data_IF_821555889401
#
_entry.id   IF_821555889401
#
_cell.length_a   1.000
_cell.length_b   1.000
_cell.length_c   1.000
_cell.angle_alpha   90.00
_cell.angle_beta   90.00
_cell.angle_gamma   90.00
#
_symmetry.space_group_name_H-M   'P 1'
#
loop_
_entity.id
_entity.type
_entity.pdbx_description
1 polymer ?
#
# COMPACT_ATOMS: atom_id res chain seq x y z
N UNK A 1 14.19 -41.20 28.87
CA UNK A 1 14.60 -39.80 28.82
C UNK A 1 15.75 -39.45 29.30
N UNK A 2 16.26 -38.68 29.25
CA UNK A 2 17.46 -38.16 29.38
C UNK A 2 16.71 -36.75 30.77
N UNK A 3 17.51 -36.42 31.74
CA UNK A 3 17.01 -35.81 32.54
C UNK A 3 16.98 -34.24 32.02
N UNK A 4 17.74 -33.69 31.47
CA UNK A 4 17.17 -32.55 30.52
C UNK A 4 16.36 -32.46 29.67
N UNK A 5 15.98 -33.56 29.08
CA UNK A 5 14.18 -33.95 28.52
C UNK A 5 12.92 -34.04 29.73
N UNK A 6 13.26 -34.25 30.66
CA UNK A 6 12.21 -34.34 31.72
C UNK A 6 12.24 -32.84 32.39
N UNK A 7 13.33 -32.02 32.18
CA UNK A 7 13.07 -30.49 32.58
C UNK A 7 12.35 -29.90 31.48
N UNK A 8 12.47 -30.07 30.81
CA UNK A 8 12.08 -29.24 29.67
C UNK A 8 10.48 -29.50 29.35
N UNK A 9 10.38 -31.04 29.14
CA UNK A 9 8.73 -31.10 29.44
C UNK A 9 7.84 -30.88 30.65
N UNK A 10 8.64 -30.60 31.55
CA UNK A 10 7.94 -30.03 32.80
C UNK A 10 7.82 -28.62 32.90
N UNK A 11 8.70 -28.01 32.55
CA UNK A 11 8.52 -26.51 31.96
C UNK A 11 7.80 -26.52 30.73
N UNK A 12 7.79 -26.52 30.01
CA UNK A 12 6.70 -26.64 28.61
C UNK A 12 4.79 -26.69 29.22
N UNK A 13 4.88 -27.89 30.18
CA UNK A 13 3.48 -28.18 30.73
C UNK A 13 3.19 -27.85 31.81
N UNK A 14 4.00 -26.80 32.47
CA UNK A 14 3.44 -25.73 33.50
C UNK A 14 2.72 -24.79 33.19
N UNK A 15 1.48 -25.01 34.13
CA UNK A 15 0.23 -23.67 34.65
C UNK A 15 0.86 -22.85 34.38
N UNK A 16 2.17 -22.36 34.95
CA UNK A 16 2.82 -20.92 35.13
C UNK A 16 3.83 -20.73 33.84
N UNK A 17 4.08 -22.01 33.02
CA UNK A 17 4.26 -21.29 31.79
C UNK A 17 3.33 -21.00 30.96
N UNK A 18 2.13 -21.66 31.07
CA UNK A 18 0.44 -21.03 30.13
C UNK A 18 0.25 -19.89 30.99
N UNK A 19 0.27 -19.24 31.88
CA UNK A 19 -0.20 -18.04 32.27
C UNK A 19 0.51 -17.13 31.59
N UNK A 20 2.24 -17.02 31.56
CA UNK A 20 3.44 -16.71 30.70
C UNK A 20 3.02 -16.02 29.27
N UNK A 21 2.76 -17.20 28.49
CA UNK A 21 2.24 -17.24 26.98
C UNK A 21 1.27 -16.73 26.85
N UNK A 22 -0.11 -16.78 27.76
CA UNK A 22 -1.29 -15.92 27.62
C UNK A 22 -1.08 -14.16 27.89
N UNK A 23 -0.01 -13.98 29.27
CA UNK A 23 0.10 -13.15 29.24
C UNK A 23 0.93 -12.01 27.88
N UNK A 24 1.86 -12.93 27.20
CA UNK A 24 2.62 -12.69 26.21
C UNK A 24 1.70 -12.29 24.93
N UNK A 25 0.88 -13.23 24.42
CA UNK A 25 -0.23 -13.09 23.24
C UNK A 25 -0.83 -12.30 23.76
N UNK A 26 -1.79 -11.74 24.70
CA UNK A 26 -2.65 -10.50 25.26
C UNK A 26 -1.41 -9.29 24.88
N UNK A 27 -0.48 -9.12 25.61
CA UNK A 27 0.34 -7.78 24.98
C UNK A 27 0.64 -8.25 23.28
N UNK A 28 1.38 -8.94 22.52
CA UNK A 28 1.39 -8.89 21.62
C UNK A 28 -0.26 -8.79 20.56
N UNK A 29 -1.42 -8.87 20.70
CA UNK A 29 -2.60 -8.34 20.31
C UNK A 29 -2.76 -7.24 20.83
N UNK A 30 -2.29 -6.70 21.97
CA UNK A 30 -2.30 -5.52 22.31
C UNK A 30 -1.92 -4.41 21.73
N UNK A 31 -0.57 -4.63 21.53
CA UNK A 31 0.78 -3.88 20.60
C UNK A 31 0.43 -4.03 19.15
N UNK A 32 -0.30 -4.93 18.60
CA UNK A 32 -1.11 -5.34 17.44
C UNK A 32 -1.83 -4.51 16.96
N UNK A 33 -2.69 -3.90 17.95
CA UNK A 33 -3.81 -2.81 18.02
C UNK A 33 -3.47 -1.40 17.79
N UNK A 34 -2.76 -1.27 18.31
CA UNK A 34 -1.59 0.26 18.18
C UNK A 34 -1.08 0.26 17.23
N UNK A 35 -0.05 -0.81 16.60
CA UNK A 35 0.74 -0.80 15.00
C UNK A 35 -0.67 -0.51 13.80
N UNK A 36 -1.76 -1.25 13.99
CA UNK A 36 -2.26 -1.00 13.34
C UNK A 36 -3.40 0.32 13.13
N UNK A 37 -3.40 1.08 14.33
CA UNK A 37 -4.19 2.37 14.20
C UNK A 37 -3.02 3.35 13.99
N UNK A 38 -1.85 2.96 14.12
CA UNK A 38 -0.70 3.84 13.90
C UNK A 38 0.08 4.21 12.42
N UNK A 39 0.41 2.54 12.11
CA UNK A 39 0.49 1.98 10.52
C UNK A 39 -0.21 1.61 9.80
N UNK A 40 -1.54 1.58 9.88
CA UNK A 40 -2.34 0.41 9.19
C UNK A 40 -1.93 -1.12 9.40
N UNK A 41 -3.63 -1.94 8.73
CA UNK A 41 -3.57 -2.96 8.85
C UNK A 41 -2.35 -3.52 8.27
N UNK A 42 -1.89 -3.98 7.23
CA UNK A 42 -0.82 -4.16 6.31
C UNK A 42 0.31 -4.44 7.33
N UNK A 43 0.81 -3.08 7.68
CA UNK A 43 1.80 -3.28 9.24
C UNK A 43 1.72 -4.22 10.23
N UNK A 44 0.51 -4.00 10.69
CA UNK A 44 0.80 -4.79 11.77
C UNK A 44 0.54 -6.61 11.60
N UNK A 45 -0.32 -6.66 10.63
CA UNK A 45 -0.12 -8.06 9.99
C UNK A 45 1.21 -8.57 9.70
N UNK A 46 1.77 -7.92 9.28
CA UNK A 46 3.39 -8.29 8.83
C UNK A 46 4.12 -8.52 10.34
N UNK A 47 4.36 -7.62 11.29
CA UNK A 47 4.97 -7.48 12.22
C UNK A 47 4.29 -8.49 13.45
N UNK A 48 3.23 -8.56 13.53
CA UNK A 48 2.64 -9.50 14.78
C UNK A 48 2.00 -10.28 13.95
N UNK A 49 0.43 -10.75 13.20
CA UNK A 49 -0.45 -11.50 12.96
C UNK A 49 0.21 -12.56 11.91
N UNK A 50 0.99 -12.74 11.25
CA UNK A 50 1.80 -13.10 10.01
C UNK A 50 2.45 -13.64 10.40
N UNK A 51 3.44 -13.15 11.05
CA UNK A 51 5.25 -13.34 11.66
C UNK A 51 5.21 -14.41 12.31
N UNK A 52 6.44 -15.44 12.14
CA UNK A 52 6.68 -16.87 13.01
C UNK A 52 6.91 -16.83 14.22
N UNK A 53 7.14 -15.90 14.77
CA UNK A 53 7.19 -15.86 17.11
C UNK A 53 5.97 -15.63 17.36
N UNK A 54 4.97 -14.82 16.76
CA UNK A 54 3.67 -15.14 17.10
C UNK A 54 2.98 -16.22 16.89
N UNK A 55 3.11 -17.09 15.67
CA UNK A 55 2.42 -18.67 15.41
C UNK A 55 3.57 -19.47 16.55
N UNK A 56 5.17 -18.91 16.64
CA UNK A 56 5.68 -20.08 18.06
C UNK A 56 4.79 -19.93 19.21
N UNK A 57 4.13 -18.72 19.78
CA UNK A 57 3.80 -18.72 20.75
C UNK A 57 2.33 -18.99 20.95
N UNK A 58 1.13 -19.16 19.80
CA UNK A 58 0.09 -20.34 19.41
C UNK A 58 0.43 -21.21 19.39
N UNK A 59 1.89 -22.46 18.99
CA UNK A 59 2.11 -23.36 18.77
C UNK A 59 2.52 -24.08 20.41
N UNK A 60 3.41 -23.45 21.34
CA UNK A 60 3.38 -23.07 22.49
C UNK A 60 2.59 -23.23 22.94
N UNK A 61 1.28 -22.58 23.33
CA UNK A 61 0.26 -22.55 23.85
C UNK A 61 -0.60 -23.59 23.54
N UNK A 62 -0.56 -24.32 21.91
CA UNK A 62 -1.27 -25.69 22.40
C UNK A 62 -0.34 -26.78 22.40
N UNK A 63 0.81 -26.86 22.49
CA UNK A 63 1.66 -28.24 23.19
C UNK A 63 1.35 -28.24 24.35
N UNK A 64 1.39 -27.05 25.43
CA UNK A 64 1.01 -26.65 26.40
C UNK A 64 -0.43 -26.93 27.54
N UNK A 65 -1.21 -26.33 26.42
CA UNK A 65 -2.47 -26.84 26.55
C UNK A 65 -2.89 -28.67 26.38
N UNK A 66 -2.33 -29.37 25.33
CA UNK A 66 -2.53 -30.85 25.18
C UNK A 66 -2.14 -31.45 26.53
N UNK A 67 -0.69 -31.50 26.68
CA UNK A 67 0.29 -31.58 27.94
C UNK A 67 -0.89 -31.35 29.37
N UNK A 68 -1.07 -29.95 29.53
CA UNK A 68 -2.31 -30.33 30.54
C UNK A 68 -3.31 -30.87 30.45
N UNK A 69 -4.30 -31.28 29.53
CA UNK A 69 -4.98 -31.89 29.37
C UNK A 69 -4.91 -33.25 29.73
N UNK A 70 -3.61 -34.05 29.57
CA UNK A 70 -3.18 -35.07 29.59
C UNK A 70 -3.10 -35.21 30.83
N UNK A 71 -2.01 -34.32 31.40
CA UNK A 71 -1.67 -34.37 33.46
C UNK A 71 -2.65 -34.35 33.94
N UNK A 72 -3.72 -33.42 33.84
CA UNK A 72 -4.94 -33.44 34.93
C UNK A 72 -6.00 -34.35 34.58
N UNK A 73 -5.83 -35.35 33.43
CA UNK A 73 -6.52 -36.20 32.93
C UNK A 73 -8.06 -36.10 32.33
N UNK A 74 -7.97 -34.80 31.99
CA UNK A 74 -9.39 -33.98 31.47
C UNK A 74 -9.95 -35.02 30.66
N UNK A 75 -9.53 -35.61 29.91
CA UNK A 75 -10.55 -37.03 29.19
C UNK A 75 -11.69 -37.45 29.95
N UNK A 76 -11.64 -37.50 31.12
CA UNK A 76 -12.48 -38.14 32.02
C UNK A 76 -13.53 -38.10 32.22
N UNK A 77 -14.63 -38.93 32.30
CA UNK A 77 -16.27 -38.29 31.95
C UNK A 77 -16.96 -37.79 32.62
N UNK A 78 -16.45 -37.81 34.20
CA UNK A 78 -16.10 -36.99 35.29
C UNK A 78 -16.03 -34.98 35.15
N UNK A 79 -15.36 -35.16 34.11
CA UNK A 79 -14.03 -33.66 33.41
C UNK A 79 -14.89 -32.99 32.26
N UNK A 80 -15.52 -33.70 31.65
CA UNK A 80 -16.23 -34.04 30.21
C UNK A 80 -16.35 -32.11 30.10
N UNK A 81 -17.14 -31.33 30.88
CA UNK A 81 -17.21 -29.76 30.71
C UNK A 81 -15.62 -29.35 30.65
N UNK A 82 -14.75 -29.43 31.07
CA UNK A 82 -14.40 -28.94 31.21
C UNK A 82 -12.82 -29.25 30.00
N UNK A 83 -13.05 -30.53 29.90
CA UNK A 83 -12.20 -31.16 28.53
C UNK A 83 -12.69 -30.49 27.70
N UNK A 84 -14.13 -30.48 26.86
CA UNK A 84 -14.41 -29.50 26.52
C UNK A 84 -14.69 -27.73 25.79
N UNK A 85 -14.48 -27.43 27.20
CA UNK A 85 -13.65 -25.98 26.95
C UNK A 85 -12.39 -25.99 26.47
N UNK A 86 -11.50 -26.39 27.37
CA UNK A 86 -9.90 -26.93 26.45
C UNK A 86 -10.17 -27.39 25.25
N UNK A 87 -10.43 -28.44 24.89
CA UNK A 87 -10.72 -28.85 23.31
C UNK A 87 -10.84 -27.55 22.62
N UNK A 88 -12.07 -26.78 22.93
CA UNK A 88 -12.48 -26.06 22.20
C UNK A 88 -11.09 -24.98 21.54
N UNK A 89 -10.30 -24.30 22.21
CA UNK A 89 -8.98 -23.95 22.39
C UNK A 89 -8.14 -24.70 21.02
N UNK A 90 -8.37 -25.77 21.34
CA UNK A 90 -7.54 -26.41 20.69
C UNK A 90 -7.94 -26.48 18.88
N UNK A 91 -9.35 -26.90 18.65
CA UNK A 91 -9.84 -26.57 17.57
C UNK A 91 -9.77 -25.05 16.95
N UNK A 92 -9.59 -24.08 18.06
CA UNK A 92 -9.75 -23.02 17.54
C UNK A 92 -8.16 -22.61 17.19
N UNK A 93 -7.39 -23.13 17.14
CA UNK A 93 -5.65 -22.78 16.75
C UNK A 93 -5.56 -23.81 15.78
N UNK A 94 -5.94 -24.78 15.52
CA UNK A 94 -6.15 -25.39 14.50
C UNK A 94 -6.78 -24.77 13.07
N UNK A 95 -8.31 -24.61 13.50
CA UNK A 95 -8.72 -23.37 12.40
C UNK A 95 -7.59 -22.52 11.95
N UNK A 96 -7.18 -21.55 13.13
CA UNK A 96 -6.11 -20.35 12.65
C UNK A 96 -4.89 -21.17 11.77
N UNK A 97 -4.33 -21.99 12.05
CA UNK A 97 -3.29 -22.75 11.43
C UNK A 97 -3.57 -22.96 9.54
N UNK A 98 -4.94 -23.70 9.65
CA UNK A 98 -5.61 -23.70 8.12
C UNK A 98 -5.93 -22.53 7.49
N UNK A 99 -6.52 -21.58 8.07
CA UNK A 99 -6.96 -20.15 7.72
C UNK A 99 -5.26 -19.58 6.97
N UNK A 100 -4.35 -19.69 8.16
CA UNK A 100 -2.97 -19.05 7.52
C UNK A 100 -2.23 -19.92 6.45
N UNK A 101 -1.80 -21.12 6.11
CA UNK A 101 -1.72 -21.87 5.38
C UNK A 101 -2.45 -22.49 4.21
N UNK A 102 -3.19 -22.44 4.09
CA UNK A 102 -4.11 -23.42 3.18
C UNK A 102 -5.43 -22.18 2.71
N UNK A 103 -5.75 -21.31 3.59
CA UNK A 103 -7.09 -19.81 2.64
C UNK A 103 -6.33 -19.54 2.03
N UNK A 104 -7.23 -18.94 0.78
CA UNK A 104 -7.12 -18.06 0.30
C UNK A 104 -8.08 -16.79 0.72
N UNK A 105 -7.54 -15.42 0.78
CA UNK A 105 -8.25 -14.39 1.37
C UNK A 105 -8.64 -13.58 0.08
N UNK A 106 -9.03 -12.34 0.28
CA UNK A 106 -9.38 -11.29 -0.79
C UNK A 106 -11.09 -10.45 -0.78
N UNK A 107 -11.39 -9.98 -1.55
CA UNK A 107 -12.78 -8.77 -1.78
C UNK A 107 -13.06 -9.34 -2.63
N UNK A 108 -14.40 -9.92 -2.54
CA UNK A 108 -15.45 -9.99 -3.91
C UNK A 108 -16.57 -8.85 -3.58
N UNK A 109 -16.80 -7.20 -4.80
CA UNK A 109 -17.38 -6.59 -4.24
C UNK A 109 -18.72 -7.25 -5.45
N UNK A 110 -19.67 -7.48 -4.98
CA UNK A 110 -20.85 -7.94 -5.75
C UNK A 110 -22.12 -7.19 -5.79
N UNK A 111 -22.43 -6.41 -7.01
CA UNK A 111 -23.47 -5.71 -7.05
C UNK A 111 -24.84 -6.49 -7.04
N UNK A 112 -26.42 -5.67 -6.61
CA UNK A 112 -27.16 -6.80 -6.37
C UNK A 112 -27.64 -7.09 -7.98
N UNK A 113 -27.91 -8.26 -7.94
CA UNK A 113 -28.66 -8.50 -9.12
C UNK A 113 -27.35 -9.69 -10.16
N UNK A 114 -26.15 -9.40 -9.59
CA UNK A 114 -24.91 -9.35 -10.43
C UNK A 114 -24.00 -10.98 -9.86
N UNK A 115 -23.70 -11.54 -10.70
CA UNK A 115 -22.93 -12.57 -10.68
C UNK A 115 -21.41 -12.91 -10.55
N UNK A 116 -20.53 -13.29 -9.92
CA UNK A 116 -19.18 -13.28 -10.29
C UNK A 116 -18.55 -14.60 -9.37
N UNK A 117 -17.70 -14.95 -10.25
CA UNK A 117 -16.95 -16.25 -9.60
C UNK A 117 -14.85 -15.38 -9.23
N UNK A 118 -14.56 -13.80 -9.51
CA UNK A 118 -14.16 -13.20 -9.31
C UNK A 118 -13.44 -12.30 -8.06
N UNK A 119 -12.53 -12.50 -7.28
CA UNK A 119 -12.08 -12.00 -6.23
C UNK A 119 -10.34 -11.19 -6.24
N UNK A 120 -10.68 -10.13 -5.88
CA UNK A 120 -9.42 -9.59 -5.26
C UNK A 120 -8.62 -10.05 -4.54
N UNK A 121 -7.56 -10.42 -4.72
CA UNK A 121 -6.43 -11.29 -3.28
C UNK A 121 -6.43 -10.06 -2.30
N UNK A 122 -6.28 -10.55 -0.93
CA UNK A 122 -6.06 -9.94 0.07
C UNK A 122 -4.26 -9.59 0.27
N UNK A 123 -3.21 -10.63 -0.42
CA UNK A 123 -1.66 -11.15 -0.37
C UNK A 123 -1.64 -9.14 -1.51
N UNK A 124 -0.28 -9.17 -1.32
CA UNK A 124 0.20 -7.76 -2.28
C UNK A 124 1.25 -8.90 -3.29
N UNK A 125 1.46 -8.64 -3.91
CA UNK A 125 2.45 -9.09 -5.05
C UNK A 125 3.33 -8.04 -5.96
N UNK A 126 4.87 -8.43 -5.85
CA UNK A 126 5.40 -7.94 -7.47
C UNK A 126 5.14 -8.60 -8.14
N UNK A 127 4.37 -8.54 -9.28
CA UNK A 127 4.52 -8.98 -10.14
C UNK A 127 5.73 -8.57 -11.48
N UNK A 128 6.40 -9.77 -12.11
CA UNK A 128 7.28 -9.17 -13.42
C UNK A 128 7.06 -10.14 -13.84
N UNK A 129 6.73 -9.28 -15.44
CA UNK A 129 6.72 -10.03 -16.95
C UNK A 129 8.50 -9.52 -17.53
N UNK A 130 8.77 -10.53 -18.00
CA UNK A 130 10.30 -10.20 -18.80
C UNK A 130 10.15 -10.72 -20.05
N UNK A 131 10.18 -9.82 -21.08
CA UNK A 131 10.21 -10.57 -22.67
C UNK A 131 11.08 -10.04 -23.52
N UNK A 132 11.36 -10.86 -24.55
CA UNK A 132 12.66 -9.99 -25.83
C UNK A 132 11.58 -9.67 -26.60
N UNK A 133 10.13 -9.80 -27.34
CA UNK A 133 9.53 -9.53 -28.26
C UNK A 133 9.33 -10.86 -29.06
N UNK A 134 9.98 -11.96 -28.83
CA UNK A 134 9.72 -13.10 -29.14
C UNK A 134 9.54 -13.89 -28.25
N UNK A 135 10.07 -14.00 -26.89
CA UNK A 135 9.75 -15.23 -26.03
C UNK A 135 9.47 -14.61 -24.47
N UNK A 136 8.45 -15.04 -23.45
CA UNK A 136 8.27 -14.79 -22.68
C UNK A 136 8.23 -15.49 -21.24
N UNK A 137 8.70 -15.02 -20.35
CA UNK A 137 8.79 -15.77 -19.06
C UNK A 137 7.47 -15.85 -18.74
N UNK A 138 7.37 -17.55 -18.73
CA UNK A 138 5.58 -17.52 -18.32
C UNK A 138 5.65 -19.06 -17.57
N UNK A 139 4.84 -18.80 -16.27
CA UNK A 139 4.30 -17.93 -15.60
C UNK A 139 5.03 -16.75 -15.91
N UNK A 140 4.76 -15.55 -15.26
CA UNK A 140 4.97 -14.66 -14.67
C UNK A 140 5.35 -14.84 -13.42
N UNK A 141 6.72 -13.80 -12.88
CA UNK A 141 7.05 -14.22 -11.66
C UNK A 141 6.41 -13.57 -10.82
N UNK A 142 5.46 -13.80 -9.62
CA UNK A 142 4.69 -13.12 -9.10
C UNK A 142 5.00 -14.18 -7.08
N UNK A 143 5.94 -12.36 -6.76
CA UNK A 143 6.30 -13.19 -5.11
C UNK A 143 5.34 -12.23 -4.24
N UNK A 144 5.03 -12.77 -3.58
CA UNK A 144 4.01 -12.00 -2.43
C UNK A 144 5.35 -10.99 -1.62
N UNK A 145 5.26 -9.89 -1.17
CA UNK A 145 5.52 -9.17 -0.02
C UNK A 145 5.29 -8.76 1.07
N UNK A 146 5.96 -9.27 1.61
CA UNK A 146 5.99 -8.57 3.40
C UNK A 146 6.43 -7.09 3.78
N UNK A 147 5.40 -6.35 3.31
CA UNK A 147 5.89 -4.81 3.22
C UNK A 147 5.53 -4.59 4.35
N UNK A 148 6.00 -3.69 5.05
CA UNK A 148 5.74 -2.80 6.75
C UNK A 148 5.80 -1.49 6.56
N UNK A 149 5.38 -0.67 6.94
CA UNK A 149 5.46 1.07 7.45
C UNK A 149 6.87 0.95 8.17
N UNK A 150 7.11 0.15 9.54
CA UNK A 150 8.52 0.17 10.31
C UNK A 150 8.75 -1.20 9.52
N UNK A 151 10.20 -0.80 9.34
CA UNK A 151 11.12 -1.86 8.66
C UNK A 151 12.11 -3.15 9.60
N UNK A 152 12.04 -3.99 9.69
CA UNK A 152 12.21 -5.16 10.97
C UNK A 152 12.66 -5.93 9.78
N UNK A 153 14.13 -5.81 9.46
CA UNK A 153 14.75 -6.86 8.65
C UNK A 153 14.83 -8.10 8.82
N UNK A 154 14.25 -9.10 9.74
CA UNK A 154 14.19 -10.41 9.81
C UNK A 154 12.63 -10.74 10.04
N UNK A 155 11.64 -9.68 9.55
CA UNK A 155 9.98 -9.63 9.41
C UNK A 155 9.47 -9.33 8.30
N UNK A 156 10.31 -8.25 7.71
CA UNK A 156 9.57 -7.67 6.39
C UNK A 156 10.73 -7.68 5.58
N UNK A 157 9.88 -7.54 3.90
CA UNK A 157 10.61 -7.56 3.00
C UNK A 157 11.13 -6.28 2.32
N UNK A 158 11.03 -5.28 3.27
CA UNK A 158 11.55 -3.67 2.86
C UNK A 158 12.30 -3.56 1.70
N UNK A 159 13.20 -4.62 2.38
CA UNK A 159 14.97 -4.87 1.25
C UNK A 159 15.16 -6.08 0.70
N UNK A 160 13.83 -6.51 0.00
CA UNK A 160 13.79 -7.79 -1.01
C UNK A 160 14.72 -8.11 -2.22
N UNK A 161 15.16 -8.69 -2.49
CA UNK A 161 16.17 -8.88 -3.74
C UNK A 161 15.84 -10.24 -4.15
N UNK A 162 16.07 -9.97 -5.31
CA UNK A 162 16.15 -11.74 -6.34
C UNK A 162 16.99 -11.21 -7.07
N UNK A 163 17.50 -12.27 -7.77
CA UNK A 163 18.42 -12.21 -9.10
C UNK A 163 17.28 -13.54 -10.08
N UNK A 164 17.20 -13.55 -11.24
CA UNK A 164 16.55 -14.17 -12.14
C UNK A 164 17.16 -14.16 -13.94
N UNK A 165 17.67 -15.60 -14.10
CA UNK A 165 18.17 -15.67 -15.45
C UNK A 165 17.22 -15.75 -16.80
N UNK A 166 17.22 -14.61 -17.63
CA UNK A 166 16.51 -14.86 -18.84
C UNK A 166 17.07 -14.98 -20.06
N UNK A 167 17.54 -16.40 -20.60
CA UNK A 167 18.29 -16.79 -21.66
C UNK A 167 19.92 -16.35 -21.23
N UNK A 168 20.17 -16.39 -20.00
CA UNK A 168 21.41 -16.09 -19.68
C UNK A 168 21.80 -14.76 -19.70
N UNK A 169 20.85 -13.76 -19.68
CA UNK A 169 20.60 -12.42 -19.26
C UNK A 169 20.11 -12.31 -17.88
N UNK A 170 21.37 -12.58 -16.80
CA UNK A 170 20.88 -12.22 -15.11
C UNK A 170 20.21 -10.66 -15.53
N UNK A 171 18.92 -10.44 -14.60
CA UNK A 171 18.27 -9.47 -14.41
C UNK A 171 18.06 -9.59 -12.36
N UNK A 172 18.80 -8.67 -11.58
CA UNK A 172 18.70 -8.35 -10.75
C UNK A 172 17.61 -7.28 -10.20
N UNK A 173 16.64 -7.43 -9.32
CA UNK A 173 15.45 -6.98 -8.86
C UNK A 173 15.70 -6.70 -7.63
N UNK A 174 15.67 -5.39 -6.89
CA UNK A 174 15.75 -4.74 -5.24
C UNK A 174 15.08 -3.71 -5.10
N UNK A 175 14.30 -4.31 -4.17
CA UNK A 175 13.26 -3.17 -3.40
C UNK A 175 14.02 -2.61 -2.50
N UNK A 176 14.04 -0.43 -3.03
CA UNK A 176 14.85 0.12 -2.74
C UNK A 176 14.25 1.16 -1.88
N UNK A 177 12.82 1.34 -1.50
CA UNK A 177 12.00 2.03 -0.59
C UNK A 177 10.33 1.64 -0.83
N UNK A 178 9.95 1.93 0.54
CA UNK A 178 8.15 1.23 0.45
C UNK A 178 7.99 2.41 1.04
N UNK A 179 6.85 2.85 0.37
CA UNK A 179 6.36 4.61 1.41
C UNK A 179 4.51 3.94 1.05
N UNK A 180 3.85 3.35 2.40
CA UNK A 180 2.77 3.12 2.38
C UNK A 180 2.00 4.53 2.14
N UNK A 181 0.83 4.35 1.62
CA UNK A 181 -0.28 5.74 1.37
C UNK A 181 0.52 6.32 0.65
N UNK A 182 1.49 6.37 -0.22
CA UNK A 182 2.40 7.40 -0.44
C UNK A 182 1.35 8.67 -1.23
N UNK A 183 2.25 9.75 -0.75
CA UNK A 183 1.92 11.13 -1.23
C UNK A 183 2.84 11.86 -1.48
N UNK A 184 2.63 12.59 -2.74
CA UNK A 184 3.88 13.96 -3.09
C UNK A 184 3.27 14.87 -1.68
N UNK A 185 5.42 14.86 -1.78
CA UNK A 185 4.83 16.17 -0.56
C UNK A 185 6.32 17.10 -1.16
N UNK A 186 6.42 18.14 -0.69
CA UNK A 186 7.44 19.38 -1.08
C UNK A 186 8.53 19.28 -0.02
N UNK A 187 9.75 18.69 -0.40
CA UNK A 187 10.43 19.28 0.79
C UNK A 187 11.27 20.71 0.38
N UNK A 188 11.20 21.67 1.41
CA UNK A 188 11.76 22.90 0.58
C UNK A 188 13.59 22.80 0.57
N UNK A 189 14.15 23.06 -0.58
CA UNK A 189 15.62 23.53 -0.53
C UNK A 189 15.68 24.77 -1.13
N UNK A 190 16.66 25.46 -1.03
CA UNK A 190 16.83 26.30 -1.80
C UNK A 190 17.89 26.42 -2.66
N UNK A 191 18.58 25.01 -2.99
CA UNK A 191 18.61 24.59 -4.37
C UNK A 191 17.51 24.05 -5.33
N UNK A 192 16.21 23.50 -5.00
CA UNK A 192 15.60 22.50 -5.26
C UNK A 192 15.20 23.66 -6.93
N UNK A 193 14.53 23.02 -7.36
CA UNK A 193 13.09 23.29 -8.40
C UNK A 193 12.32 23.98 -8.10
N UNK A 194 11.93 25.28 -8.80
CA UNK A 194 10.35 26.00 -8.55
C UNK A 194 9.65 24.87 -8.62
N UNK A 195 8.32 25.00 -7.56
CA UNK A 195 7.15 24.22 -7.59
C UNK A 195 5.65 25.16 -7.06
N UNK A 196 4.80 25.03 -7.53
CA UNK A 196 3.61 25.79 -7.54
C UNK A 196 2.69 25.12 -7.02
N UNK A 197 2.03 25.18 -5.70
CA UNK A 197 1.48 24.48 -4.89
C UNK A 197 -0.66 25.13 -5.54
N UNK A 198 -0.92 23.62 -5.97
CA UNK A 198 -2.40 23.52 -6.20
C UNK A 198 -2.73 22.70 -5.40
N UNK A 199 -3.96 23.67 -4.62
CA UNK A 199 -5.41 23.06 -3.95
C UNK A 199 -6.29 22.36 -4.70
N UNK A 200 -6.40 21.38 -5.01
CA UNK A 200 -7.48 20.94 -5.69
C UNK A 200 -8.76 19.99 -5.05
N UNK A 201 -10.21 20.19 -5.59
CA UNK A 201 -10.81 19.78 -5.19
C UNK A 201 -11.55 18.44 -5.83
N UNK A 202 -11.80 17.05 -5.73
CA UNK A 202 -11.52 16.20 -6.88
C UNK A 202 -12.90 15.22 -5.91
N UNK A 203 -13.62 14.72 -6.97
CA UNK A 203 -14.52 13.56 -6.38
C UNK A 203 -13.91 12.37 -4.73
N UNK A 204 -12.62 11.99 -5.10
CA UNK A 204 -11.59 11.52 -4.07
C UNK A 204 -11.47 12.83 -2.96
N UNK A 205 -11.88 13.70 -2.49
CA UNK A 205 -11.55 14.75 -1.61
C UNK A 205 -10.64 15.37 -2.52
N UNK A 206 -10.25 16.46 -1.18
CA UNK A 206 -8.69 17.27 -1.43
C UNK A 206 -7.60 17.14 -1.60
N UNK A 207 -7.20 17.78 -2.80
CA UNK A 207 -6.04 16.74 -2.85
C UNK A 207 -4.40 18.13 -2.90
N UNK A 208 -3.52 17.93 -2.50
CA UNK A 208 -2.47 19.15 -2.63
C UNK A 208 -1.35 18.13 -3.92
N UNK A 209 -1.36 19.37 -4.92
CA UNK A 209 -0.59 18.94 -5.95
C UNK A 209 0.48 20.05 -5.77
N UNK A 210 2.10 19.32 -6.40
CA UNK A 210 3.15 20.05 -6.33
C UNK A 210 3.75 20.16 -7.88
N UNK A 211 3.34 21.43 -8.44
CA UNK A 211 3.47 21.50 -10.15
C UNK A 211 5.06 21.70 -9.54
N UNK A 212 5.93 20.82 -10.63
CA UNK A 212 7.23 21.42 -11.04
C UNK A 212 7.12 22.57 -11.85
N UNK A 213 8.35 23.74 -11.99
CA UNK A 213 8.62 24.88 -13.41
C UNK A 213 8.33 24.02 -14.61
N UNK A 214 7.73 24.72 -15.74
CA UNK A 214 7.46 24.04 -17.07
C UNK A 214 6.56 22.88 -17.69
N UNK A 215 6.28 22.32 -16.03
CA UNK A 215 5.14 20.77 -16.01
C UNK A 215 3.89 21.31 -16.33
N UNK A 216 3.06 20.19 -16.75
CA UNK A 216 1.82 20.27 -16.28
C UNK A 216 1.31 18.77 -15.34
N UNK A 217 0.24 18.82 -15.42
CA UNK A 217 -0.34 17.28 -14.78
C UNK A 217 -1.53 17.00 -14.90
N UNK A 218 -2.34 16.32 -14.89
CA UNK A 218 -3.44 16.05 -15.79
C UNK A 218 -4.36 15.40 -14.15
N UNK A 219 -5.83 16.45 -13.99
CA UNK A 219 -6.28 16.67 -12.75
C UNK A 219 -7.43 16.23 -13.23
N UNK A 220 -8.08 14.90 -13.17
CA UNK A 220 -9.12 14.22 -13.98
C UNK A 220 -8.89 13.80 -15.20
N UNK A 221 -10.22 15.05 -16.53
CA UNK A 221 -9.81 15.03 -17.43
C UNK A 221 -9.61 16.32 -17.69
N UNK A 222 -8.92 17.05 -16.98
CA UNK A 222 -8.29 18.31 -16.82
C UNK A 222 -6.97 18.73 -16.82
N UNK A 223 -6.35 19.50 -17.19
CA UNK A 223 -4.70 19.59 -17.07
C UNK A 223 -4.72 21.32 -17.02
N UNK A 224 -3.61 21.39 -15.56
CA UNK A 224 -3.02 22.15 -14.81
C UNK A 224 -1.43 22.47 -15.36
N UNK A 225 -1.23 23.56 -15.54
CA UNK A 225 -0.02 24.07 -16.07
C UNK A 225 0.76 25.19 -15.49
N UNK A 226 2.59 24.95 -15.42
CA UNK A 226 3.31 26.08 -14.60
C UNK A 226 4.26 26.34 -15.38
N UNK A 227 4.26 27.98 -15.57
CA UNK A 227 5.17 28.31 -16.13
C UNK A 227 5.34 27.50 -17.98
N UNK A 228 4.50 27.27 -18.17
CA UNK A 228 4.52 27.12 -19.71
C UNK A 228 3.12 26.47 -20.07
N UNK A 229 2.81 27.00 -21.76
CA UNK A 229 1.63 27.47 -22.28
C UNK A 229 1.56 26.39 -22.59
N UNK A 230 0.00 25.60 -22.45
CA UNK A 230 -0.42 24.50 -23.27
C UNK A 230 -1.76 24.81 -23.82
N UNK A 231 -2.46 24.49 -24.68
CA UNK A 231 -3.41 24.90 -25.10
C UNK A 231 -4.88 24.42 -24.27
N UNK A 232 -4.95 23.28 -24.74
CA UNK A 232 -5.70 22.59 -23.18
C UNK A 232 -5.69 22.38 -22.10
N UNK A 233 -4.68 23.24 -21.30
CA UNK A 233 -4.62 23.39 -20.02
C UNK A 233 -5.04 24.46 -19.40
N UNK A 234 -5.15 25.30 -18.18
CA UNK A 234 -5.32 25.92 -17.13
C UNK A 234 -3.91 26.49 -17.10
N UNK A 235 -3.51 26.92 -17.74
CA UNK A 235 -1.79 27.72 -17.09
C UNK A 235 -2.11 28.69 -16.65
N UNK A 236 -1.04 28.47 -15.14
CA UNK A 236 -0.60 29.73 -14.25
C UNK A 236 1.01 29.97 -14.57
N UNK A 237 1.49 31.03 -14.93
CA UNK A 237 3.05 31.38 -15.47
C UNK A 237 2.73 32.91 -14.86
N UNK A 238 4.56 33.53 -14.51
CA UNK A 238 5.17 34.35 -13.85
C UNK A 238 5.57 35.15 -14.87
N UNK A 239 4.96 36.26 -14.75
CA UNK A 239 5.51 37.18 -15.91
C UNK A 239 5.65 38.41 -15.45
N UNK A 240 6.68 39.29 -14.81
CA UNK A 240 7.08 40.33 -14.50
C UNK A 240 7.29 40.47 -12.95
N UNK A 241 7.90 39.32 -12.57
CA UNK A 241 7.31 38.93 -11.14
C UNK A 241 5.83 38.90 -10.38
N UNK A 242 5.04 38.89 -11.62
CA UNK A 242 3.33 38.59 -11.49
C UNK A 242 2.87 37.38 -11.74
N UNK A 243 2.21 37.07 -10.73
CA UNK A 243 1.41 35.28 -11.69
C UNK A 243 0.11 35.77 -12.47
N UNK A 244 -0.04 35.03 -13.72
CA UNK A 244 -1.11 35.44 -14.52
C UNK A 244 -1.69 33.76 -14.80
N UNK A 245 -3.02 33.72 -14.83
CA UNK A 245 -3.89 33.25 -15.53
C UNK A 245 -3.83 32.89 -17.06
N UNK A 246 -3.82 31.71 -17.79
CA UNK A 246 -4.85 31.81 -19.07
C UNK A 246 -5.32 30.59 -19.00
N UNK A 247 -6.91 30.55 -19.36
CA UNK A 247 -7.63 29.36 -19.50
C UNK A 247 -7.71 29.00 -20.71
N UNK A 248 -7.85 27.63 -21.27
CA UNK A 248 -9.27 27.67 -22.12
C UNK A 248 -10.73 27.55 -21.97
N UNK A 249 -11.04 27.66 -20.64
CA UNK A 249 -12.37 27.59 -20.09
C UNK A 249 -12.69 29.28 -19.31
N UNK A 250 -14.28 29.14 -19.40
CA UNK A 250 -14.66 30.11 -18.73
C UNK A 250 -15.26 30.17 -17.42
N UNK A 251 -14.97 30.55 -16.41
CA UNK A 251 -15.18 30.11 -15.10
C UNK A 251 -15.59 31.77 -14.27
N UNK A 252 -15.03 31.21 -13.22
CA UNK A 252 -15.12 32.76 -11.78
C UNK A 252 -13.73 32.38 -10.75
N UNK A 253 -13.54 33.55 -10.06
CA UNK A 253 -12.73 32.91 -8.77
C UNK A 253 -13.17 33.81 -7.83
N UNK A 254 -13.09 33.19 -6.61
CA UNK A 254 -13.37 33.68 -5.16
C UNK A 254 -12.11 34.39 -4.29
N UNK A 255 -12.03 35.05 -3.99
CA UNK A 255 -11.42 36.19 -3.23
C UNK A 255 -11.42 35.79 -1.78
N UNK A 256 -10.50 34.44 -0.89
CA UNK A 256 -11.17 34.26 0.33
C UNK A 256 -11.09 35.23 1.46
N UNK A 257 -9.96 36.29 0.89
CA UNK A 257 -10.05 37.58 2.45
C UNK A 257 -11.17 38.00 2.38
N UNK A 258 -12.15 38.07 1.23
CA UNK A 258 -13.55 39.48 1.55
C UNK A 258 -14.80 38.22 0.94
N UNK A 259 -14.17 37.30 0.01
CA UNK A 259 -15.62 36.51 -0.59
C UNK A 259 -15.68 37.03 -2.15
N UNK A 260 -15.55 37.73 -2.06
CA UNK A 260 -15.76 38.82 -3.51
C UNK A 260 -15.26 37.93 -4.67
N UNK A 261 -16.52 37.58 -5.54
CA UNK A 261 -16.51 36.60 -6.80
C UNK A 261 -16.27 37.39 -8.24
N UNK A 262 -15.23 36.90 -8.94
CA UNK A 262 -14.62 37.83 -10.12
C UNK A 262 -14.99 36.69 -11.42
N UNK A 263 -15.20 37.05 -12.37
CA UNK A 263 -15.23 36.37 -14.21
C UNK A 263 -13.81 36.24 -14.77
N UNK A 264 -13.66 34.61 -14.69
CA UNK A 264 -12.27 34.35 -15.44
C UNK A 264 -12.56 34.22 -17.13
N UNK A 265 -12.48 35.04 -18.12
CA UNK A 265 -12.85 34.69 -19.41
C UNK A 265 -11.74 34.10 -20.53
N UNK A 266 -12.56 33.31 -21.35
CA UNK A 266 -11.95 32.14 -21.82
C UNK A 266 -10.94 32.69 -22.55
N UNK A 267 -10.03 32.30 -22.94
CA UNK A 267 -8.65 32.27 -24.14
C UNK A 267 -7.95 33.28 -24.11
N UNK A 268 -8.31 34.28 -22.72
CA UNK A 268 -7.44 36.04 -22.03
C UNK A 268 -6.68 35.62 -20.73
N UNK A 269 -5.36 36.51 -21.40
CA UNK A 269 -4.75 36.51 -19.81
C UNK A 269 -5.29 37.62 -19.01
N UNK A 270 -5.09 36.83 -17.53
CA UNK A 270 -5.63 37.66 -16.23
C UNK A 270 -4.69 37.43 -15.28
N UNK A 271 -4.69 39.01 -14.30
CA UNK A 271 -3.87 38.59 -13.54
C UNK A 271 -4.39 37.46 -12.67
N UNK A 272 -3.51 36.73 -11.79
CA UNK A 272 -3.99 35.19 -10.89
C UNK A 272 -3.60 36.05 -9.02
N UNK A 273 -4.36 35.87 -8.54
CA UNK A 273 -4.77 35.98 -6.92
C UNK A 273 -4.40 34.76 -6.64
N UNK A 274 -3.17 34.62 -5.30
CA UNK A 274 -3.25 33.85 -4.48
C UNK A 274 -4.35 33.61 -3.54
N UNK A 275 -4.72 32.66 -2.98
CA UNK A 275 -5.78 32.47 -2.13
C UNK A 275 -7.22 32.77 -2.35
N UNK A 276 -7.44 32.35 -3.87
CA UNK A 276 -8.60 32.49 -4.45
C UNK A 276 -9.11 31.13 -4.64
N UNK A 277 -10.09 31.16 -4.65
CA UNK A 277 -11.20 29.74 -5.11
C UNK A 277 -11.21 30.03 -6.86
N UNK A 278 -10.40 29.41 -7.57
CA UNK A 278 -10.72 29.64 -8.41
C UNK A 278 -11.80 28.13 -9.01
N UNK A 279 -13.03 28.37 -9.95
CA UNK A 279 -13.85 27.32 -10.73
C UNK A 279 -13.82 27.51 -12.00
N UNK A 280 -13.13 26.47 -12.68
CA UNK A 280 -13.10 26.58 -14.51
C UNK A 280 -12.98 25.00 -14.30
N UNK A 281 -14.27 25.00 -15.37
CA UNK A 281 -14.49 24.15 -16.48
C UNK A 281 -15.23 22.77 -15.66
N UNK A 282 -15.48 22.71 -13.78
CA UNK A 282 -15.88 21.69 -13.45
C UNK A 282 -14.70 21.62 -12.20
N UNK A 283 -13.46 21.87 -12.32
CA UNK A 283 -12.40 22.10 -11.55
C UNK A 283 -12.14 23.06 -10.64
N UNK A 284 -12.14 23.02 -9.53
CA UNK A 284 -12.40 23.55 -8.20
C UNK A 284 -10.69 23.85 -7.17
N UNK A 285 -9.73 24.84 -7.52
CA UNK A 285 -8.60 24.76 -7.03
C UNK A 285 -7.92 25.91 -6.43
N UNK A 286 -7.42 26.13 -5.65
CA UNK A 286 -6.95 27.47 -4.71
C UNK A 286 -4.86 27.29 -4.96
N UNK A 287 -4.67 28.36 -5.52
CA UNK A 287 -3.32 28.13 -4.98
C UNK A 287 -3.29 29.25 -3.49
N UNK A 288 -1.99 28.65 -2.58
CA UNK A 288 -2.22 29.23 -1.12
C UNK A 288 -1.47 30.74 -1.19
N UNK A 289 -0.42 30.22 -1.84
CA UNK A 289 1.33 30.66 -2.11
C UNK A 289 1.98 31.04 -3.02
N UNK A 290 3.07 31.97 -3.32
CA UNK A 290 3.79 31.68 -4.38
C UNK A 290 4.40 30.78 -4.66
N UNK A 291 5.35 30.57 -5.70
CA UNK A 291 5.95 29.20 -6.05
C UNK A 291 7.27 29.22 -5.19
N UNK A 292 7.39 27.75 -4.49
CA UNK A 292 8.86 27.71 -4.04
C UNK A 292 9.66 27.10 -4.30
N UNK A 293 11.40 26.73 -3.45
CA UNK A 293 12.33 25.92 -4.01
C UNK A 293 12.09 24.67 -3.68
N UNK A 294 12.10 23.64 -4.00
CA UNK A 294 12.40 22.30 -3.50
C UNK A 294 12.60 21.03 -4.27
N UNK A 295 12.28 19.93 -3.73
CA UNK A 295 12.43 18.69 -3.73
C UNK A 295 11.52 18.10 -3.84
N UNK A 296 10.25 17.24 -4.70
CA UNK A 296 9.29 15.93 -4.64
C UNK A 296 9.95 14.93 -3.72
N UNK A 297 9.36 14.64 -2.81
CA UNK A 297 9.79 13.94 -1.69
C UNK A 297 8.17 12.39 -1.88
N UNK A 298 8.19 12.00 -2.09
CA UNK A 298 7.37 10.44 -1.21
C UNK A 298 7.47 10.39 0.10
N UNK A 299 5.87 10.58 0.62
CA UNK A 299 5.92 10.56 2.21
C UNK A 299 4.48 9.61 2.34
N UNK A 300 4.71 9.16 3.80
CA UNK A 300 3.43 8.41 4.08
C UNK A 300 2.31 9.44 4.48
N UNK A 301 1.21 9.04 3.60
CA UNK A 301 -0.01 10.03 3.72
C UNK A 301 -0.80 9.58 4.57
N UNK A 302 -2.09 10.12 4.77
CA UNK A 302 -3.22 9.95 5.94
C UNK A 302 -3.41 8.51 5.54
N UNK A 303 -3.81 7.39 6.36
CA UNK A 303 -4.09 5.87 5.91
C UNK A 303 -5.63 5.54 6.10
N UNK A 304 -6.33 6.55 6.41
CA UNK A 304 -7.61 6.95 5.87
C UNK A 304 -8.02 7.39 4.83
N UNK A 305 -7.03 8.29 3.74
CA UNK A 305 -7.16 8.64 2.48
C UNK A 305 -6.95 7.43 2.03
N UNK A 306 -8.06 7.36 0.38
CA UNK A 306 -7.40 6.18 -0.64
C UNK A 306 -6.12 6.78 -1.51
N UNK A 307 -5.02 6.37 -0.41
CA UNK A 307 -3.75 6.56 -1.39
C UNK A 307 -3.27 5.42 -1.49
N UNK A 308 -3.01 5.33 -2.81
CA UNK A 308 -1.85 4.10 -3.12
C UNK A 308 -0.63 3.75 -1.93
N UNK A 309 -0.18 2.61 -2.25
CA UNK A 309 1.56 2.90 -1.94
C UNK A 309 2.51 3.08 -2.64
N UNK A 310 3.73 3.87 -2.69
CA UNK A 310 4.56 3.45 -3.22
C UNK A 310 5.97 2.50 -3.10
N UNK A 311 5.97 1.61 -4.03
CA UNK A 311 7.31 0.42 -3.89
C UNK A 311 8.70 1.39 -5.09
N UNK A 312 9.36 1.61 -4.09
CA UNK A 312 10.47 1.89 -5.75
C UNK A 312 11.53 0.13 -5.67
N UNK A 313 11.20 0.06 -7.07
CA UNK A 313 12.22 -0.68 -6.90
C UNK A 313 13.47 -0.70 -8.35
N UNK A 314 14.68 -1.13 -7.92
CA UNK A 314 15.83 -1.29 -8.68
C UNK A 314 15.67 -2.16 -9.54
N UNK A 315 15.69 -2.15 -10.53
CA UNK A 315 15.93 -3.20 -12.05
C UNK A 315 17.04 -3.40 -12.30
N UNK A 316 18.45 -3.81 -12.83
CA UNK A 316 19.52 -4.11 -13.28
C UNK A 316 19.81 -5.53 -14.23
N UNK A 317 20.12 -5.49 -15.11
CA UNK A 317 20.61 -6.12 -16.29
C UNK A 317 21.60 -5.85 -17.04
N UNK A 318 22.60 -6.72 -17.11
CA UNK A 318 23.72 -6.09 -17.62
C UNK A 318 24.69 -5.11 -16.57
N UNK A 319 24.74 -3.92 -17.53
CA UNK A 319 25.48 -2.48 -17.23
C UNK A 319 24.44 -1.51 -17.02
N UNK A 320 23.32 -1.78 -17.33
CA UNK A 320 22.30 -1.09 -16.90
C UNK A 320 21.50 -1.54 -15.65
N UNK A 321 21.23 0.61 -15.26
CA UNK A 321 20.16 -0.13 -14.15
C UNK A 321 18.72 0.81 -14.44
N UNK A 322 17.77 0.47 -13.74
CA UNK A 322 16.79 1.19 -13.71
C UNK A 322 15.94 1.31 -12.49
N UNK A 323 16.18 3.09 -11.98
CA UNK A 323 14.67 2.93 -10.23
C UNK A 323 12.92 3.08 -11.02
N UNK A 324 12.50 1.62 -10.84
CA UNK A 324 10.82 2.46 -11.13
C UNK A 324 9.89 2.24 -10.10
N UNK A 325 9.34 3.45 -9.80
CA UNK A 325 8.04 3.57 -9.11
C UNK A 325 6.82 2.66 -9.11
N UNK A 326 6.40 1.32 -8.19
CA UNK A 326 5.12 0.58 -8.89
C UNK A 326 4.29 1.58 -7.60
N UNK A 327 3.41 1.94 -8.40
CA UNK A 327 2.07 2.37 -7.49
C UNK A 327 0.97 1.20 -6.94
N UNK A 328 0.52 1.22 -5.94
CA UNK A 328 -0.65 -0.08 -5.98
C UNK A 328 -1.01 -0.33 -3.77
N UNK A 329 -1.17 -1.64 -3.95
CA UNK A 329 -1.67 -2.27 -2.69
C UNK A 329 -2.32 -2.86 -2.25
N UNK A 330 -2.45 -3.44 -0.59
CA UNK A 330 -3.46 -4.15 -0.46
C UNK A 330 -5.00 -3.62 -0.58
N UNK A 331 -5.50 -4.17 -1.26
CA UNK A 331 -7.01 -4.25 -1.66
C UNK A 331 -7.35 -3.38 -3.38
N UNK A 332 -5.57 -2.92 -3.64
CA UNK A 332 -5.85 -2.48 -4.87
C UNK A 332 -4.88 -3.20 -6.08
N UNK A 333 -6.17 -3.21 -7.20
CA UNK A 333 -5.95 -3.65 -8.48
C UNK A 333 -4.39 -3.58 -9.16
N UNK A 334 -3.55 -4.61 -9.80
CA UNK A 334 -2.50 -3.98 -10.16
C UNK A 334 -2.34 -3.06 -11.44
N UNK A 335 -1.84 -1.70 -11.38
CA UNK A 335 -1.25 -0.78 -11.98
C UNK A 335 0.41 -1.16 -12.91
N UNK A 336 0.42 -1.95 -13.80
CA UNK A 336 1.53 -1.96 -14.49
C UNK A 336 2.32 -0.99 -15.07
N UNK A 337 3.51 -0.68 -14.88
CA UNK A 337 4.82 0.34 -15.51
C UNK A 337 5.65 -0.76 -16.53
N UNK A 338 5.16 0.01 -17.90
CA UNK A 338 6.15 -0.72 -18.80
C UNK A 338 7.24 -0.10 -18.55
N UNK A 339 8.58 -0.75 -19.62
CA UNK A 339 10.14 -0.28 -19.58
C UNK A 339 10.68 -1.01 -20.60
N UNK A 340 11.71 -0.84 -20.95
CA UNK A 340 12.70 -1.71 -21.72
C UNK A 340 14.15 -1.08 -20.90
N UNK A 341 14.93 -2.00 -21.15
CA UNK A 341 16.45 -2.49 -19.98
C UNK A 341 17.16 -3.51 -21.04
N UNK A 342 18.15 -3.28 -21.24
CA UNK A 342 18.88 -3.62 -21.90
C UNK A 342 18.85 -4.91 -22.90
N UNK A 343 17.57 -4.63 -23.61
CA UNK A 343 16.65 -5.37 -25.26
C UNK A 343 15.72 -6.21 -24.28
N UNK A 344 15.46 -5.91 -23.55
CA UNK A 344 14.78 -6.85 -22.54
C UNK A 344 12.82 -5.96 -22.42
N UNK A 345 12.02 -6.11 -22.70
CA UNK A 345 11.10 -5.55 -21.81
C UNK A 345 10.36 -5.76 -20.68
N UNK A 346 10.09 -5.24 -19.89
CA UNK A 346 9.42 -5.14 -18.49
C UNK A 346 8.54 -4.60 -18.30
N UNK A 347 6.93 -5.34 -17.84
CA UNK A 347 5.93 -4.84 -17.01
C UNK A 347 6.38 -5.82 -15.89
N UNK A 348 5.74 -4.78 -15.00
CA UNK A 348 5.98 -4.77 -13.99
C UNK A 348 4.74 -4.40 -12.60
N UNK A 349 4.67 -4.58 -12.09
CA UNK A 349 3.13 -4.11 -11.03
C UNK A 349 3.35 -4.12 -9.39
N UNK A 350 3.02 -3.66 -8.45
CA UNK A 350 2.69 -4.29 -7.44
C UNK A 350 1.68 -3.97 -6.80
N UNK A 351 0.79 -5.18 -6.26
CA UNK A 351 -0.83 -4.51 -5.93
C UNK A 351 -1.38 -6.42 -5.55
N UNK A 352 -2.74 -5.56 -5.04
CA UNK A 352 -3.80 -7.16 -5.55
C UNK A 352 -3.51 -7.81 -6.77
N UNK A 353 -3.65 -8.87 -6.92
CA UNK A 353 -4.22 -9.85 -7.96
C UNK A 353 -5.31 -10.28 -8.25
N UNK A 354 -6.08 -10.35 -9.09
CA UNK A 354 -7.23 -10.86 -9.26
C UNK A 354 -7.38 -12.48 -9.41
N UNK A 355 -7.87 -13.34 -9.12
CA UNK A 355 -8.14 -14.52 -8.84
C UNK A 355 -9.46 -15.21 -8.89
N UNK A 356 -9.34 -16.47 -9.63
CA UNK A 356 -10.86 -16.89 -10.19
C UNK A 356 -11.40 -18.20 -8.71
N UNK A 357 -12.83 -18.40 -8.60
CA UNK A 357 -13.01 -18.84 -7.89
C UNK A 357 -13.48 -20.62 -8.84
N UNK A 358 -13.98 -21.64 -8.03
CA UNK A 358 -14.12 -22.83 -9.55
C UNK A 358 -15.95 -22.68 -9.18
N UNK A 359 -15.98 -21.79 -8.35
CA UNK A 359 -17.91 -21.54 -8.37
C UNK A 359 -17.52 -19.97 -8.75
N UNK A 360 -19.21 -19.68 -8.78
CA UNK A 360 -19.85 -18.40 -8.98
C UNK A 360 -21.16 -17.98 -7.77
N UNK A 361 -20.99 -16.77 -7.27
CA UNK A 361 -21.57 -16.20 -6.11
C UNK A 361 -22.61 -15.39 -6.92
N UNK A 362 -23.85 -15.04 -6.78
CA UNK A 362 -24.69 -13.72 -6.68
C UNK A 362 -25.33 -13.19 -5.97
N UNK A 363 -25.14 -12.43 -5.88
CA UNK A 363 -26.13 -11.09 -5.26
C UNK A 363 -27.36 -10.91 -5.32
N UNK A 364 -28.21 -11.66 -4.26
CA UNK A 364 -29.63 -12.06 -4.06
C UNK A 364 -30.17 -11.16 -2.84
N UNK A 365 -30.55 -9.70 -3.14
CA UNK A 365 -31.26 -9.15 -1.56
C UNK A 365 -32.58 -8.73 -1.83
#
# INVERSE_FOLDING_TARGET
>A
MSKVFKKIYHLLISTKTMAVLFVIFALAMAIATFIENDFGTPTARTLIYNSWWFEAIMILLAVNLIGNIIRFKMYQKKKWPVFLFHIAFLLILVGAGITRYISFEGMMPIREGETTDTFLSDKVFLKVHIDDGIDQINPPIEKVLKLSAIDVPFLTDNHYKTEIDFKGKPVKIEVLNFVPHAKDTLILDPKGDWHLQFVVSTPQGRQNIYLPDGKQISVGDKHLAFNNTYPDAINVFIKNDSLFLLSPYKGTYMRMQDQKRFNVPKDSIVPFHLASLYQLNGLNFVVPQGPVRGHLQNISGDKNANLSDLLQVKVTSGNQEKIVGLSGGQGQPENPKIFQLNGLNFRMSYGSVFRHLPFQIKLRD
#
